data_IF_891433494727
#
_entry.id   IF_891433494727
#
_cell.length_a   1.000
_cell.length_b   1.000
_cell.length_c   1.000
_cell.angle_alpha   90.00
_cell.angle_beta   90.00
_cell.angle_gamma   90.00
#
_symmetry.space_group_name_H-M   'P 1'
#
loop_
_entity.id
_entity.type
_entity.pdbx_description
1 polymer ?
#
# COMPACT_ATOMS: atom_id res chain seq x y z
N UNK A 1 27.94 1.36 -4.78
CA UNK A 1 27.28 0.89 -5.69
C UNK A 1 26.84 1.14 -6.41
N UNK A 2 25.89 0.58 -7.70
CA UNK A 2 25.15 1.10 -9.25
C UNK A 2 23.77 0.80 -8.84
N UNK A 3 23.36 2.02 -8.81
CA UNK A 3 21.68 2.09 -7.91
C UNK A 3 20.73 2.41 -9.64
N UNK A 4 19.60 1.52 -9.88
CA UNK A 4 18.85 1.57 -10.85
C UNK A 4 17.44 1.86 -10.10
N UNK A 5 16.57 2.85 -11.18
CA UNK A 5 15.17 2.76 -11.22
C UNK A 5 14.36 2.62 -12.54
N UNK A 6 13.56 2.32 -12.71
CA UNK A 6 12.89 2.07 -14.04
C UNK A 6 11.82 2.72 -14.16
N UNK A 7 10.72 2.71 -14.91
CA UNK A 7 9.71 3.28 -15.34
C UNK A 7 8.49 1.72 -14.52
N UNK A 8 7.55 2.52 -13.96
CA UNK A 8 6.59 1.04 -13.91
C UNK A 8 5.74 0.81 -14.99
N UNK A 9 5.57 -0.53 -15.32
CA UNK A 9 5.12 -0.96 -16.77
C UNK A 9 3.23 -1.38 -16.23
N UNK A 10 3.10 -2.03 -15.08
CA UNK A 10 1.94 -2.13 -14.37
C UNK A 10 0.80 -1.07 -14.31
N UNK A 11 -0.08 -1.87 -15.35
CA UNK A 11 -1.53 -0.84 -15.80
C UNK A 11 -1.72 0.19 -14.33
N UNK A 12 -2.04 1.27 -14.85
CA UNK A 12 -2.34 2.70 -13.58
C UNK A 12 -1.25 2.90 -12.67
N UNK A 13 -0.14 2.43 -12.88
CA UNK A 13 1.06 2.57 -11.94
C UNK A 13 1.98 3.86 -12.50
N UNK A 14 1.53 5.08 -11.57
CA UNK A 14 2.40 6.08 -12.20
C UNK A 14 3.77 6.67 -11.39
N UNK A 15 3.74 5.91 -10.38
CA UNK A 15 4.92 6.07 -9.34
C UNK A 15 6.14 5.80 -9.66
N UNK A 16 7.14 6.30 -9.26
CA UNK A 16 8.32 5.62 -9.78
C UNK A 16 9.43 5.28 -8.04
N UNK A 17 10.65 4.42 -8.21
CA UNK A 17 11.13 3.88 -7.26
C UNK A 17 12.35 4.98 -6.18
N UNK A 18 12.64 6.29 -7.01
CA UNK A 18 13.24 6.84 -6.66
C UNK A 18 13.02 8.56 -7.09
N UNK A 19 12.78 9.74 -6.21
CA UNK A 19 12.49 10.89 -6.39
C UNK A 19 14.09 11.36 -6.62
N UNK A 20 14.23 13.02 -7.66
CA UNK A 20 15.23 13.36 -7.83
C UNK A 20 15.91 13.83 -6.75
N UNK A 21 15.63 14.10 -5.24
CA UNK A 21 15.59 14.31 -3.90
C UNK A 21 16.96 12.84 -3.19
N UNK A 22 15.85 11.45 -3.13
CA UNK A 22 16.72 11.12 -3.32
C UNK A 22 17.90 9.90 -4.15
N UNK A 23 17.97 10.47 -5.57
CA UNK A 23 19.29 10.32 -6.77
C UNK A 23 20.28 11.24 -5.72
N UNK A 24 19.72 12.70 -4.70
CA UNK A 24 21.22 13.36 -4.82
C UNK A 24 21.19 12.67 -3.73
N UNK A 25 20.71 11.97 -2.65
CA UNK A 25 21.19 11.45 -1.28
C UNK A 25 22.06 10.78 -1.99
N UNK A 26 21.84 9.78 -2.42
CA UNK A 26 22.65 8.30 -3.14
C UNK A 26 23.96 9.04 -3.53
N UNK A 27 24.00 9.45 -4.62
CA UNK A 27 24.80 10.30 -5.41
C UNK A 27 25.92 11.08 -4.32
N UNK A 28 25.27 11.99 -3.17
CA UNK A 28 26.14 12.41 -2.09
C UNK A 28 26.69 11.68 -1.28
N UNK A 29 26.20 10.22 -1.03
CA UNK A 29 26.48 9.49 -0.80
C UNK A 29 28.18 8.12 -1.15
N UNK A 30 28.27 8.68 -2.60
CA UNK A 30 29.10 7.71 -3.15
C UNK A 30 28.67 6.79 -4.28
N UNK A 31 27.34 6.81 -4.44
CA UNK A 31 26.92 5.74 -5.76
C UNK A 31 26.00 6.54 -7.15
N UNK A 32 26.68 5.51 -7.62
CA UNK A 32 25.98 6.14 -9.26
C UNK A 32 24.64 5.70 -9.08
N UNK A 33 24.14 6.72 -9.77
CA UNK A 33 22.33 6.11 -10.04
C UNK A 33 22.17 6.52 -11.48
N UNK A 34 21.32 5.40 -11.86
CA UNK A 34 20.81 5.07 -13.07
C UNK A 34 19.19 5.45 -13.13
N UNK A 35 19.04 5.86 -13.83
CA UNK A 35 16.96 6.47 -14.16
C UNK A 35 17.18 6.16 -15.70
N UNK A 36 16.04 5.34 -15.91
CA UNK A 36 14.97 5.16 -16.47
C UNK A 36 14.34 6.46 -17.62
N UNK A 37 14.89 6.53 -19.01
CA UNK A 37 14.05 8.03 -19.59
C UNK A 37 12.80 8.20 -19.28
N UNK A 38 11.88 9.07 -18.93
CA UNK A 38 10.79 9.78 -18.23
C UNK A 38 10.37 8.56 -17.37
N UNK A 39 10.80 8.01 -16.18
CA UNK A 39 10.54 7.10 -14.91
C UNK A 39 9.87 8.07 -14.64
N UNK A 40 9.62 8.66 -13.80
CA UNK A 40 9.25 9.90 -12.94
C UNK A 40 7.78 10.51 -13.43
N UNK A 41 8.03 10.75 -14.56
CA UNK A 41 6.51 11.79 -15.28
C UNK A 41 5.75 11.70 -14.51
N UNK A 42 5.26 10.50 -14.88
CA UNK A 42 3.72 9.87 -13.97
C UNK A 42 3.46 10.45 -12.83
N UNK A 43 4.79 10.43 -11.68
CA UNK A 43 4.67 11.63 -10.69
C UNK A 43 5.34 12.99 -10.63
N UNK A 44 5.38 13.27 -11.81
CA UNK A 44 5.58 14.95 -12.17
C UNK A 44 6.98 15.20 -11.72
N UNK A 45 8.23 14.43 -11.86
CA UNK A 45 9.21 13.93 -11.77
C UNK A 45 9.79 14.24 -13.14
N UNK A 46 10.21 14.81 -14.11
CA UNK A 46 10.99 15.53 -15.01
C UNK A 46 12.27 14.46 -15.45
N UNK A 47 12.54 14.22 -16.71
CA UNK A 47 14.25 13.75 -16.75
C UNK A 47 15.38 14.83 -16.07
N UNK A 48 15.16 15.86 -16.47
CA UNK A 48 15.95 17.13 -16.56
C UNK A 48 16.50 17.40 -14.47
N UNK A 49 15.26 16.87 -13.86
CA UNK A 49 15.06 17.12 -12.22
C UNK A 49 15.97 16.00 -11.96
N UNK A 50 16.27 15.02 -12.61
CA UNK A 50 17.15 13.41 -12.03
C UNK A 50 18.20 14.08 -12.77
N UNK A 51 18.55 14.88 -13.74
CA UNK A 51 20.24 15.05 -14.46
C UNK A 51 20.73 15.84 -12.95
N UNK A 52 19.53 17.05 -13.27
CA UNK A 52 20.22 18.33 -11.95
C UNK A 52 20.72 17.09 -10.31
N UNK A 53 20.33 16.08 -10.11
CA UNK A 53 20.24 15.37 -8.79
C UNK A 53 21.20 14.34 -9.39
N UNK A 54 22.00 14.70 -10.81
CA UNK A 54 23.28 13.33 -10.54
C UNK A 54 23.05 12.52 -10.98
N UNK A 55 22.13 12.16 -11.35
CA UNK A 55 21.47 10.60 -12.16
C UNK A 55 22.01 10.43 -13.15
N UNK A 56 22.30 9.16 -13.72
CA UNK A 56 22.64 8.92 -15.50
C UNK A 56 21.09 8.76 -15.82
N UNK A 57 20.95 9.21 -16.96
CA UNK A 57 19.89 8.86 -17.72
C UNK A 57 19.96 7.84 -18.55
N UNK A 58 19.21 6.70 -18.59
CA UNK A 58 19.51 5.31 -19.96
C UNK A 58 18.48 5.88 -20.29
N UNK A 59 17.93 5.22 -21.73
CA UNK A 59 17.05 5.11 -22.48
C UNK A 59 16.00 4.14 -21.95
N UNK A 60 16.65 2.90 -22.02
CA UNK A 60 15.17 1.91 -22.23
C UNK A 60 15.38 0.82 -20.47
N UNK A 61 14.57 0.49 -20.24
CA UNK A 61 14.66 -0.36 -18.86
C UNK A 61 15.68 -1.16 -18.75
N UNK A 62 16.06 -1.72 -20.11
CA UNK A 62 16.98 -2.99 -20.55
C UNK A 62 18.20 -2.53 -19.61
N UNK A 63 18.58 -1.41 -20.47
CA UNK A 63 20.13 -0.70 -20.15
C UNK A 63 20.12 -0.52 -18.57
N UNK A 64 19.23 -0.13 -17.97
CA UNK A 64 19.29 0.25 -16.45
C UNK A 64 19.69 -0.98 -15.68
N UNK A 65 18.39 -2.41 -16.15
CA UNK A 65 18.50 -3.42 -15.26
C UNK A 65 19.82 -4.11 -15.71
N UNK A 66 20.66 -4.05 -16.49
CA UNK A 66 21.44 -4.56 -16.99
C UNK A 66 23.10 -3.82 -16.50
N UNK A 67 22.49 -2.26 -15.70
CA UNK A 67 23.98 -1.70 -15.51
C UNK A 67 23.98 -1.78 -13.80
N UNK A 68 22.61 -1.83 -12.99
CA UNK A 68 22.64 -1.55 -11.77
C UNK A 68 22.71 -2.98 -11.06
N UNK A 69 23.27 -2.66 -9.73
CA UNK A 69 23.36 -3.60 -8.79
C UNK A 69 22.24 -3.80 -7.83
N UNK A 70 21.57 -2.90 -7.68
CA UNK A 70 20.37 -2.33 -7.01
C UNK A 70 19.21 -2.22 -7.89
N UNK A 71 17.88 -2.63 -8.06
CA UNK A 71 17.04 -2.45 -8.83
C UNK A 71 16.31 -1.42 -7.53
N UNK A 72 15.82 -0.67 -7.56
CA UNK A 72 14.79 -0.01 -6.85
C UNK A 72 13.59 0.80 -7.86
N UNK A 73 12.24 0.00 -7.15
CA UNK A 73 10.86 0.22 -7.71
C UNK A 73 9.52 0.31 -7.07
N UNK A 74 8.51 0.63 -7.47
CA UNK A 74 6.92 0.26 -6.58
C UNK A 74 6.42 -0.75 -6.47
N UNK A 75 6.16 -1.49 -7.89
CA UNK A 75 5.47 -2.50 -7.69
C UNK A 75 6.68 -3.53 -8.27
N UNK A 76 6.08 -5.24 -7.66
CA UNK A 76 6.81 -6.60 -8.24
C UNK A 76 6.99 -6.41 -9.81
N UNK A 77 8.43 -6.62 -9.93
CA UNK A 77 8.49 -7.27 -11.25
C UNK A 77 7.65 -7.67 -12.27
N UNK A 78 7.06 -7.95 -13.44
CA UNK A 78 6.06 -8.10 -14.28
C UNK A 78 7.07 -9.44 -15.35
N UNK A 79 6.05 -10.40 -15.92
CA UNK A 79 6.53 -11.24 -16.89
C UNK A 79 7.98 -10.64 -17.93
N UNK A 80 7.36 -9.92 -18.27
CA UNK A 80 8.41 -9.26 -19.42
C UNK A 80 9.91 -8.55 -18.70
N UNK A 81 9.55 -8.56 -17.56
CA UNK A 81 11.08 -7.78 -16.44
C UNK A 81 11.89 -8.90 -16.09
N UNK A 82 11.14 -10.61 -16.17
CA UNK A 82 12.31 -11.30 -15.47
C UNK A 82 13.24 -11.47 -16.44
N UNK A 83 13.35 -11.65 -17.65
CA UNK A 83 14.79 -11.52 -18.36
C UNK A 83 15.70 -11.36 -18.42
N UNK A 84 15.41 -10.02 -17.28
CA UNK A 84 16.82 -9.05 -16.81
C UNK A 84 17.21 -9.41 -15.68
N UNK A 85 16.94 -10.50 -14.86
CA UNK A 85 17.17 -11.07 -13.59
C UNK A 85 18.29 -11.40 -13.42
N UNK A 86 19.13 -11.19 -12.78
CA UNK A 86 21.28 -11.65 -12.69
C UNK A 86 21.05 -11.89 -11.29
N UNK A 87 21.86 -12.88 -11.20
CA UNK A 87 22.58 -13.72 -9.55
C UNK A 87 23.25 -12.70 -9.09
N UNK A 88 22.84 -12.47 -7.96
CA UNK A 88 23.53 -11.76 -6.60
C UNK A 88 22.14 -9.98 -6.87
N UNK A 89 21.65 -9.94 -7.59
CA UNK A 89 21.06 -8.43 -8.18
C UNK A 89 20.08 -8.23 -7.31
N UNK A 90 19.97 -6.97 -6.38
CA UNK A 90 18.92 -6.87 -5.41
C UNK A 90 17.98 -6.18 -6.40
N UNK A 91 16.60 -6.56 -5.33
CA UNK A 91 15.29 -5.91 -6.13
C UNK A 91 14.85 -5.37 -4.81
N UNK A 92 14.62 -4.26 -4.89
CA UNK A 92 14.37 -3.46 -3.24
C UNK A 92 12.70 -2.59 -3.62
N UNK A 93 11.74 -3.38 -3.47
CA UNK A 93 10.70 -3.09 -3.76
C UNK A 93 9.57 -3.65 -3.10
N UNK A 94 8.03 -3.39 -3.36
CA UNK A 94 7.16 -4.76 -2.75
C UNK A 94 7.28 -6.26 -3.79
N UNK A 95 6.96 -6.82 -3.48
CA UNK A 95 7.42 -8.13 -4.03
C UNK A 95 5.96 -8.88 -4.45
N UNK A 96 5.21 -8.53 -2.80
CA UNK A 96 3.96 -9.54 -2.86
C UNK A 96 4.02 -11.03 -3.61
N UNK A 97 5.19 -11.53 -3.04
CA UNK A 97 5.71 -12.93 -3.62
C UNK A 97 4.33 -14.16 -3.14
N UNK A 98 3.89 -14.03 -1.56
CA UNK A 98 2.85 -15.41 -1.67
C UNK A 98 1.59 -15.09 -2.79
N UNK A 99 1.45 -13.87 -3.63
CA UNK A 99 0.29 -13.92 -4.31
C UNK A 99 0.88 -14.50 -5.80
N UNK A 100 1.92 -14.88 -6.31
CA UNK A 100 2.75 -15.08 -7.10
C UNK A 100 3.45 -15.87 -7.40
N UNK A 101 3.18 -17.25 -7.74
CA UNK A 101 4.23 -18.27 -8.17
C UNK A 101 5.33 -18.20 -8.79
N UNK A 102 4.87 -17.58 -9.86
CA UNK A 102 5.99 -17.14 -11.52
C UNK A 102 6.77 -16.30 -10.99
N UNK A 103 6.58 -15.06 -10.18
CA UNK A 103 7.32 -14.34 -10.06
C UNK A 103 8.63 -15.07 -8.94
N UNK A 104 8.35 -15.89 -7.68
CA UNK A 104 8.63 -16.01 -6.96
C UNK A 104 9.72 -17.37 -7.89
N UNK A 105 9.45 -18.24 -8.31
CA UNK A 105 10.23 -19.26 -9.02
C UNK A 105 11.30 -18.71 -9.88
N UNK A 106 10.43 -17.35 -10.79
CA UNK A 106 12.19 -16.69 -11.69
C UNK A 106 12.71 -16.26 -10.84
N UNK A 107 12.49 -15.57 -9.71
CA UNK A 107 13.30 -14.92 -8.59
C UNK A 107 14.44 -16.33 -8.04
N UNK A 108 13.79 -16.24 -7.63
CA UNK A 108 14.90 -18.20 -6.87
C UNK A 108 15.74 -18.92 -8.40
N UNK A 109 14.99 -19.15 -9.44
CA UNK A 109 15.87 -19.68 -10.54
C UNK A 109 17.10 -18.70 -10.67
N UNK A 110 16.98 -17.50 -10.93
CA UNK A 110 17.87 -16.34 -11.26
C UNK A 110 18.65 -15.88 -10.29
N UNK A 111 18.72 -16.48 -9.29
CA UNK A 111 19.52 -16.09 -7.52
C UNK A 111 19.45 -14.57 -7.27
N UNK A 112 18.46 -14.05 -7.78
CA UNK A 112 18.00 -12.74 -7.29
C UNK A 112 18.09 -12.67 -5.85
N UNK A 113 18.43 -11.30 -4.96
CA UNK A 113 18.24 -11.23 -3.79
C UNK A 113 17.07 -9.94 -3.37
N UNK A 114 15.84 -10.72 -3.17
CA UNK A 114 14.21 -9.65 -3.22
C UNK A 114 14.56 -9.31 -1.58
N UNK A 115 14.22 -8.04 -1.90
CA UNK A 115 14.28 -7.17 -0.58
C UNK A 115 13.02 -6.21 -0.43
N UNK A 116 11.76 -7.01 0.43
CA UNK A 116 10.30 -6.57 0.04
C UNK A 116 10.16 -5.46 0.81
N UNK A 117 9.55 -4.26 0.51
CA UNK A 117 8.75 -3.31 1.30
C UNK A 117 8.21 -4.03 2.69
N UNK A 118 7.09 -4.46 2.09
CA UNK A 118 6.08 -5.15 2.80
C UNK A 118 6.51 -5.89 3.90
N UNK A 119 7.64 -6.78 3.98
CA UNK A 119 7.81 -7.79 4.85
C UNK A 119 9.30 -7.07 5.91
N UNK A 120 9.24 -5.98 5.48
CA UNK A 120 10.50 -5.44 6.41
C UNK A 120 9.62 -4.61 7.77
N UNK A 121 9.92 -5.31 8.95
CA UNK A 121 9.46 -5.16 10.51
C UNK A 121 10.47 -4.84 11.56
N UNK A 122 9.58 -3.57 11.86
CA UNK A 122 10.47 -3.26 12.77
C UNK A 122 9.75 -3.23 14.36
N UNK A 123 9.99 -4.73 15.28
CA UNK A 123 8.78 -5.08 16.48
C UNK A 123 7.47 -4.57 15.77
N UNK A 124 6.65 -5.18 15.01
CA UNK A 124 5.55 -5.64 14.58
C UNK A 124 4.76 -4.06 13.86
N UNK A 125 5.55 -3.13 13.81
CA UNK A 125 5.67 -2.02 12.74
C UNK A 125 5.97 -2.25 11.29
N UNK A 126 5.69 -1.79 10.36
CA UNK A 126 5.88 -2.06 8.71
C UNK A 126 6.09 -0.90 8.72
N UNK A 127 7.55 0.09 8.60
CA UNK A 127 7.52 1.12 8.08
C UNK A 127 7.49 1.51 6.83
N UNK A 128 7.97 0.56 5.34
CA UNK A 128 7.96 0.74 4.49
C UNK A 128 6.31 0.67 3.50
N UNK A 129 5.30 -0.09 4.43
CA UNK A 129 4.21 -0.39 4.00
C UNK A 129 3.06 1.17 4.51
N UNK A 130 3.53 1.19 5.80
CA UNK A 130 2.81 1.93 6.56
C UNK A 130 2.31 3.91 5.74
N UNK A 131 3.10 4.01 4.90
CA UNK A 131 2.67 5.26 4.16
C UNK A 131 1.78 4.88 3.28
N UNK A 132 1.88 3.26 2.84
CA UNK A 132 0.61 3.39 1.59
C UNK A 132 -0.56 2.87 2.02
N UNK A 133 -0.57 2.53 3.20
CA UNK A 133 -2.06 2.39 4.03
C UNK A 133 -2.66 3.87 4.69
N UNK A 134 -1.44 4.97 5.17
CA UNK A 134 -1.78 5.93 5.24
C UNK A 134 -2.79 6.91 4.35
N UNK A 135 -1.73 6.96 3.29
CA UNK A 135 -2.70 7.40 1.85
C UNK A 135 -3.97 6.93 1.46
N UNK A 136 -3.83 5.33 1.58
CA UNK A 136 -5.46 4.78 1.49
C UNK A 136 -6.74 4.71 2.21
N UNK A 137 -6.03 4.99 3.76
CA UNK A 137 -7.16 5.38 4.52
C UNK A 137 -7.64 7.02 4.37
N UNK A 138 -6.72 7.98 3.95
CA UNK A 138 -7.21 9.13 3.72
C UNK A 138 -7.85 9.51 1.96
N UNK A 139 -7.56 8.52 1.17
CA UNK A 139 -7.94 8.35 0.01
C UNK A 139 -9.33 7.96 0.09
N UNK A 140 -9.89 6.88 1.15
CA UNK A 140 -11.04 5.96 1.38
C UNK A 140 -12.14 6.96 1.80
N UNK A 141 -12.30 8.13 1.95
CA UNK A 141 -12.60 9.33 2.81
C UNK A 141 -13.50 10.28 1.64
N UNK A 142 -12.11 10.46 0.96
CA UNK A 142 -12.01 11.69 -0.54
C UNK A 142 -13.14 11.15 -1.21
N UNK A 143 -12.63 9.68 -1.81
CA UNK A 143 -13.65 9.12 -2.66
C UNK A 143 -14.79 8.58 -2.38
N UNK A 144 -14.92 8.16 -0.98
CA UNK A 144 -16.22 7.88 -0.46
C UNK A 144 -17.27 9.36 -0.36
N UNK A 145 -16.63 10.43 0.05
CA UNK A 145 -16.99 11.72 -0.64
C UNK A 145 -17.71 11.84 -1.41
N UNK A 146 -16.96 11.71 -2.65
CA UNK A 146 -16.96 11.79 -4.25
C UNK A 146 -18.15 11.01 -4.61
N UNK A 147 -18.34 9.53 -4.01
CA UNK A 147 -19.50 8.43 -5.05
C UNK A 147 -20.52 8.68 -3.71
N UNK A 148 -20.48 9.52 -3.04
CA UNK A 148 -21.90 10.23 -2.27
C UNK A 148 -22.61 11.19 -2.89
N UNK A 149 -22.11 11.68 -4.21
CA UNK A 149 -22.91 12.80 -5.11
C UNK A 149 -23.49 11.72 -5.88
N UNK A 150 -24.97 12.72 -6.19
CA UNK A 150 -26.18 11.91 -6.72
C UNK A 150 -25.79 11.64 -8.49
N UNK A 151 -24.71 12.04 -9.22
CA UNK A 151 -23.66 12.04 -10.65
C UNK A 151 -23.51 10.45 -10.62
N UNK A 152 -22.85 9.87 -9.26
CA UNK A 152 -21.91 8.96 -9.22
C UNK A 152 -23.07 7.81 -8.81
N UNK A 153 -24.39 8.27 -8.34
CA UNK A 153 -25.56 7.08 -8.07
C UNK A 153 -25.34 7.10 -6.57
N UNK A 154 -24.70 8.13 -5.44
CA UNK A 154 -24.76 8.44 -4.60
C UNK A 154 -26.37 8.48 -3.77
N UNK A 155 -26.30 9.28 -2.53
CA UNK A 155 -27.35 9.59 -2.02
C UNK A 155 -27.60 11.32 -1.75
N UNK A 156 -26.70 11.80 -2.21
CA UNK A 156 -26.72 13.20 -2.80
C UNK A 156 -26.06 13.93 -0.82
N UNK A 157 -25.83 13.26 -0.10
CA UNK A 157 -25.33 13.77 1.19
C UNK A 157 -23.98 14.46 0.79
N UNK A 158 -23.72 15.40 1.59
CA UNK A 158 -22.49 16.64 1.93
C UNK A 158 -21.97 15.93 3.54
N UNK A 159 -20.71 15.20 3.60
CA UNK A 159 -20.10 15.18 4.72
C UNK A 159 -20.26 15.88 6.26
N UNK A 160 -19.94 17.02 5.85
CA UNK A 160 -20.05 18.53 6.57
C UNK A 160 -21.34 18.85 6.83
N UNK A 161 -22.19 18.42 6.24
CA UNK A 161 -23.60 19.36 6.34
C UNK A 161 -23.73 20.84 5.72
N UNK A 162 -24.56 21.29 6.18
CA UNK A 162 -24.82 23.19 6.76
C UNK A 162 -25.27 23.30 7.27
N UNK A 163 -25.21 24.60 8.20
CA UNK A 163 -25.87 24.95 8.95
C UNK A 163 -27.92 24.52 8.85
N UNK A 164 -28.17 23.59 10.03
CA UNK A 164 -29.72 22.92 9.64
C UNK A 164 -30.08 22.13 8.93
N UNK A 165 -28.88 21.27 8.36
CA UNK A 165 -28.91 20.29 7.99
C UNK A 165 -27.94 18.93 9.08
N UNK A 166 -28.14 18.00 8.62
CA UNK A 166 -27.43 16.69 9.16
C UNK A 166 -26.43 16.72 8.79
N UNK A 167 -25.17 16.35 9.67
CA UNK A 167 -23.95 15.72 8.97
C UNK A 167 -24.15 14.16 8.67
N UNK A 168 -23.36 13.72 7.39
CA UNK A 168 -23.29 12.74 7.17
C UNK A 168 -22.52 11.59 8.41
N UNK A 169 -23.11 10.62 8.46
CA UNK A 169 -22.77 9.17 9.50
C UNK A 169 -21.74 8.60 8.41
N UNK A 170 -19.91 8.66 8.95
CA UNK A 170 -18.83 7.50 8.49
C UNK A 170 -18.68 6.46 9.46
N UNK A 171 -18.96 5.34 8.93
CA UNK A 171 -18.61 4.36 10.32
C UNK A 171 -17.15 3.68 9.67
N UNK A 172 -15.92 3.84 9.98
CA UNK A 172 -15.00 2.65 9.85
C UNK A 172 -14.75 1.89 10.62
N UNK A 173 -14.59 0.54 9.81
CA UNK A 173 -14.16 -0.75 10.46
C UNK A 173 -13.09 -0.86 10.55
N UNK A 174 -12.23 -1.10 11.58
CA UNK A 174 -11.22 -1.70 11.73
C UNK A 174 -9.92 -0.30 12.10
N UNK A 175 -9.52 -0.04 13.50
CA UNK A 175 -8.86 0.70 13.94
C UNK A 175 -7.03 1.48 13.74
N UNK A 176 -6.70 0.08 12.92
CA UNK A 176 -5.65 0.39 12.18
C UNK A 176 -5.22 2.00 11.58
N UNK A 177 -3.23 1.58 10.96
CA UNK A 177 -3.23 2.90 10.04
C UNK A 177 -3.94 3.05 9.13
N UNK A 178 -4.79 2.18 8.54
CA UNK A 178 -5.59 2.70 7.46
C UNK A 178 -7.39 3.53 8.09
N UNK A 179 -7.63 2.96 8.81
CA UNK A 179 -8.85 3.50 9.65
C UNK A 179 -8.39 4.67 10.14
N UNK A 180 -7.37 4.49 10.87
CA UNK A 180 -6.99 6.17 12.07
C UNK A 180 -6.66 7.34 11.15
N UNK A 181 -6.43 6.90 9.71
CA UNK A 181 -6.16 8.19 8.45
C UNK A 181 -7.13 8.31 8.13
N UNK A 182 -8.23 7.60 8.24
CA UNK A 182 -9.41 7.71 7.52
C UNK A 182 -10.34 8.98 8.50
N UNK A 183 -9.81 8.16 9.50
CA UNK A 183 -10.73 9.25 10.85
C UNK A 183 -10.30 10.73 10.92
N UNK A 184 -8.93 10.85 10.62
CA UNK A 184 -8.54 11.76 10.46
C UNK A 184 -9.35 12.82 9.47
N UNK A 185 -9.29 12.21 7.80
CA UNK A 185 -9.87 13.18 6.69
C UNK A 185 -11.56 12.87 7.71
N UNK A 186 -12.04 12.16 7.86
CA UNK A 186 -13.55 12.14 8.46
C UNK A 186 -13.66 13.38 9.28
N UNK A 187 -13.28 13.16 10.41
CA UNK A 187 -13.22 14.09 11.28
C UNK A 187 -12.60 15.65 10.77
N UNK A 188 -12.19 15.74 10.27
CA UNK A 188 -11.15 17.28 9.12
C UNK A 188 -12.32 17.57 8.43
N UNK A 189 -13.14 16.90 7.52
CA UNK A 189 -13.85 17.22 6.68
C UNK A 189 -15.57 17.15 7.62
N UNK A 190 -15.59 17.36 9.01
CA UNK A 190 -16.84 17.84 9.64
C UNK A 190 -17.62 16.57 9.49
N UNK A 191 -17.67 15.21 9.59
CA UNK A 191 -18.74 14.31 9.67
C UNK A 191 -18.72 13.59 11.45
N UNK A 192 -19.74 13.41 11.30
CA UNK A 192 -20.45 12.14 12.21
C UNK A 192 -19.84 11.11 12.41
N UNK A 193 -18.67 10.28 13.24
CA UNK A 193 -17.68 8.89 12.82
C UNK A 193 -17.77 8.21 14.11
N UNK A 194 -17.92 6.92 13.24
CA UNK A 194 -18.20 6.07 14.28
C UNK A 194 -16.87 5.34 13.79
N UNK A 195 -16.22 4.61 15.25
CA UNK A 195 -14.85 4.03 14.55
C UNK A 195 -14.91 2.55 14.95
N UNK A 196 -14.92 1.61 14.58
CA UNK A 196 -15.33 -0.18 15.31
C UNK A 196 -13.58 -1.02 15.20
N UNK A 197 -13.19 -1.36 16.04
CA UNK A 197 -12.25 -2.47 16.08
C UNK A 197 -12.32 -3.47 17.57
N UNK A 198 -11.97 -5.05 17.30
CA UNK A 198 -12.01 -5.68 18.21
C UNK A 198 -10.76 -5.51 19.29
N UNK A 199 -9.72 -4.65 19.25
CA UNK A 199 -8.96 -4.74 20.12
C UNK A 199 -9.27 -2.98 20.85
N UNK A 200 -9.73 -3.11 21.90
CA UNK A 200 -10.01 -2.02 22.72
C UNK A 200 -8.78 -1.18 22.86
N UNK A 201 -7.59 -1.65 23.36
CA UNK A 201 -6.37 -1.08 23.85
C UNK A 201 -6.41 0.03 22.40
N UNK A 202 -6.70 -0.01 21.09
CA UNK A 202 -6.92 0.87 19.74
C UNK A 202 -7.86 1.43 19.74
N UNK A 203 -9.02 1.23 20.39
CA UNK A 203 -10.22 1.89 20.82
C UNK A 203 -9.89 3.15 21.86
N UNK A 204 -9.42 2.52 22.91
CA UNK A 204 -8.61 3.76 23.87
C UNK A 204 -7.60 4.77 23.60
N UNK A 205 -6.81 4.34 22.83
CA UNK A 205 -5.81 4.91 21.85
C UNK A 205 -6.66 6.13 20.69
N UNK A 206 -7.53 5.66 20.24
CA UNK A 206 -8.34 6.60 18.97
C UNK A 206 -8.96 7.62 20.09
N UNK A 207 -9.87 7.12 20.87
CA UNK A 207 -10.29 8.15 22.29
C UNK A 207 -9.49 9.25 22.48
N UNK A 208 -8.35 8.82 22.86
CA UNK A 208 -7.58 9.71 23.67
C UNK A 208 -7.13 10.64 22.52
N UNK A 209 -6.99 10.32 21.28
CA UNK A 209 -6.66 11.17 20.64
C UNK A 209 -7.51 12.13 19.22
N UNK A 210 -8.91 11.69 19.67
CA UNK A 210 -10.07 12.25 18.56
C UNK A 210 -10.58 13.07 19.66
N UNK A 211 -10.97 12.10 21.14
CA UNK A 211 -12.01 12.68 21.85
C UNK A 211 -13.49 12.92 21.47
N UNK A 212 -14.48 13.48 21.99
CA UNK A 212 -15.29 13.58 21.89
C UNK A 212 -15.93 14.21 20.39
N UNK A 213 -15.01 13.85 19.17
CA UNK A 213 -15.25 14.02 17.99
C UNK A 213 -15.43 13.00 16.96
N UNK A 214 -15.33 11.77 17.89
CA UNK A 214 -15.70 10.20 17.69
C UNK A 214 -16.54 9.40 18.32
N UNK A 215 -16.97 8.59 18.13
CA UNK A 215 -17.70 7.46 18.85
C UNK A 215 -16.57 6.07 18.56
N UNK A 216 -16.44 5.75 19.50
CA UNK A 216 -15.40 4.32 19.31
C UNK A 216 -16.59 3.19 19.90
N UNK A 217 -17.25 1.83 19.57
CA UNK A 217 -17.42 0.80 19.04
C UNK A 217 -16.36 -0.41 18.99
N UNK A 218 -16.63 -1.20 20.31
CA UNK A 218 -16.60 -2.77 19.66
C UNK A 218 -16.91 -3.04 18.70
N UNK A 219 -16.24 -3.99 17.62
CA UNK A 219 -16.29 -4.51 16.41
C UNK A 219 -17.15 -5.64 16.65
N UNK A 220 -18.89 -6.08 16.72
CA UNK A 220 -19.42 -7.43 16.85
C UNK A 220 -20.44 -7.35 15.73
N UNK A 221 -20.96 -8.43 15.60
CA UNK A 221 -22.11 -8.23 14.63
C UNK A 221 -23.29 -7.32 14.77
N UNK A 222 -23.94 -7.52 15.84
CA UNK A 222 -25.09 -6.17 16.36
C UNK A 222 -24.28 -5.14 16.27
N UNK A 223 -23.48 -4.67 16.99
CA UNK A 223 -23.03 -3.28 16.54
C UNK A 223 -22.76 -2.79 15.18
N UNK A 224 -22.04 -3.62 14.58
CA UNK A 224 -21.52 -3.40 12.78
C UNK A 224 -23.16 -3.39 12.49
N UNK A 225 -24.16 -4.28 12.49
CA UNK A 225 -24.93 -4.22 11.70
C UNK A 225 -26.04 -2.94 12.09
N UNK A 226 -26.29 -2.59 13.36
CA UNK A 226 -26.55 -0.85 13.82
C UNK A 226 -25.47 0.01 13.63
N UNK A 227 -24.85 -0.20 13.58
CA UNK A 227 -24.09 0.97 12.48
C UNK A 227 -24.36 1.75 11.24
N UNK A 228 -24.27 0.08 10.43
CA UNK A 228 -24.78 0.23 9.15
C UNK A 228 -26.13 0.49 8.21
N UNK A 229 -27.25 0.44 9.41
CA UNK A 229 -28.46 1.31 8.99
C UNK A 229 -28.40 2.86 8.93
N UNK A 230 -27.21 3.22 9.81
CA UNK A 230 -27.41 4.90 9.57
C UNK A 230 -26.13 5.50 8.98
N UNK A 231 -25.37 4.66 8.25
CA UNK A 231 -24.10 4.95 8.05
C UNK A 231 -24.58 5.58 6.47
N UNK A 232 -23.93 6.43 6.45
CA UNK A 232 -23.84 7.49 4.74
C UNK A 232 -23.12 6.57 3.84
N UNK A 233 -21.94 6.64 4.42
CA UNK A 233 -20.46 6.04 4.51
C UNK A 233 -19.72 4.94 5.27
N UNK A 234 -19.31 3.92 4.89
CA UNK A 234 -18.71 3.10 5.36
C UNK A 234 -17.21 2.62 4.76
N UNK A 235 -15.76 2.81 5.40
CA UNK A 235 -14.46 2.33 4.83
C UNK A 235 -14.31 1.15 5.74
N UNK A 236 -14.08 0.32 4.94
CA UNK A 236 -13.56 -1.55 5.54
C UNK A 236 -12.23 -0.72 5.44
N UNK A 237 -11.44 -1.30 6.72
CA UNK A 237 -10.25 -1.10 6.99
C UNK A 237 -9.37 -1.95 7.91
N UNK A 238 -10.01 -3.49 7.49
CA UNK A 238 -9.59 -3.87 8.56
C UNK A 238 -8.41 -5.22 7.67
N UNK A 239 -6.95 -5.18 7.97
CA UNK A 239 -6.05 -5.84 7.69
C UNK A 239 -5.39 -7.14 8.82
N UNK A 240 -5.44 -8.24 7.96
CA UNK A 240 -4.51 -9.23 9.07
C UNK A 240 -3.79 -9.50 8.20
N UNK A 241 -2.32 -9.10 8.68
CA UNK A 241 -0.88 -9.58 8.23
C UNK A 241 -1.01 -11.07 7.65
N UNK A 242 -0.85 -11.31 6.28
CA UNK A 242 -0.68 -12.85 5.24
C UNK A 242 -2.19 -13.45 6.09
N UNK A 243 -2.66 -13.04 5.76
CA UNK A 243 -4.11 -13.59 5.96
C UNK A 243 -5.43 -12.65 5.10
N UNK A 244 -6.47 -13.50 4.64
CA UNK A 244 -7.60 -13.01 3.83
C UNK A 244 -8.20 -12.17 5.11
N UNK A 245 -8.78 -11.02 4.64
CA UNK A 245 -9.43 -10.14 5.51
C UNK A 245 -10.58 -10.95 5.85
N UNK A 246 -11.18 -11.19 7.29
CA UNK A 246 -12.50 -11.33 7.77
C UNK A 246 -14.03 -10.57 6.91
N UNK A 247 -15.02 -11.85 6.94
CA UNK A 247 -15.92 -10.74 6.16
C UNK A 247 -16.53 -10.19 7.42
N UNK A 248 -16.68 -9.11 7.53
CA UNK A 248 -17.06 -8.45 8.21
C UNK A 248 -18.79 -7.71 7.98
N UNK A 249 -18.66 -7.07 6.91
CA UNK A 249 -20.48 -6.82 6.54
C UNK A 249 -20.38 -7.97 5.77
N UNK A 250 -22.13 -8.21 6.41
CA UNK A 250 -22.82 -9.42 5.53
C UNK A 250 -23.65 -8.36 4.43
N UNK A 251 -23.56 -9.72 3.20
CA UNK A 251 -24.62 -9.21 2.02
C UNK A 251 -26.08 -8.95 2.61
N UNK A 252 -26.42 -9.63 3.48
CA UNK A 252 -27.84 -9.42 4.42
C UNK A 252 -27.93 -7.94 4.83
N UNK A 253 -26.38 -7.33 5.43
CA UNK A 253 -26.64 -5.76 5.94
C UNK A 253 -27.19 -4.51 5.14
N UNK A 254 -26.65 -5.07 3.51
CA UNK A 254 -27.13 -4.27 2.36
C UNK A 254 -28.28 -3.46 2.44
N UNK A 255 -28.85 -4.36 2.58
CA UNK A 255 -30.82 -4.33 2.21
C UNK A 255 -31.33 -2.70 3.38
N UNK A 256 -30.39 -3.15 4.95
CA UNK A 256 -30.88 -2.65 5.69
C UNK A 256 -30.37 -0.83 5.46
N UNK A 257 -29.29 -0.80 4.76
CA UNK A 257 -28.46 0.40 4.35
C UNK A 257 -29.15 1.28 3.97
N UNK A 258 -28.97 2.74 3.74
CA UNK A 258 -29.61 4.14 2.92
C UNK A 258 -29.01 3.48 1.74
N UNK A 259 -30.21 3.88 0.81
CA UNK A 259 -30.20 3.89 -0.82
C UNK A 259 -29.35 4.74 -1.05
N UNK A 260 -28.07 4.37 -2.08
CA UNK A 260 -27.04 5.12 -2.18
C UNK A 260 -25.87 5.86 -1.34
N UNK A 261 -26.07 5.25 0.02
CA UNK A 261 -24.69 4.60 0.67
C UNK A 261 -23.03 4.28 0.62
N UNK A 262 -22.41 4.22 0.79
CA UNK A 262 -21.17 4.29 -0.43
C UNK A 262 -20.25 2.92 0.59
N UNK A 263 -19.71 2.06 0.28
CA UNK A 263 -18.49 1.24 0.85
C UNK A 263 -17.41 1.32 -0.04
N UNK A 264 -16.61 1.87 0.68
CA UNK A 264 -14.93 2.09 0.64
C UNK A 264 -14.06 0.59 0.83
N UNK A 265 -14.60 -0.31 0.53
CA UNK A 265 -13.06 -1.28 0.58
C UNK A 265 -11.67 -1.35 0.68
N UNK A 266 -11.22 -0.64 1.33
CA UNK A 266 -9.74 -0.67 1.20
C UNK A 266 -8.91 -1.85 1.81
N UNK A 267 -9.92 -3.24 2.16
CA UNK A 267 -8.93 -4.52 2.19
C UNK A 267 -9.21 -5.17 0.89
N UNK A 268 -9.49 -4.39 -0.16
CA UNK A 268 -9.89 -5.29 -1.35
C UNK A 268 -8.49 -6.03 -1.57
N UNK A 269 -7.67 -5.66 -1.71
CA UNK A 269 -6.43 -7.07 -2.04
C UNK A 269 -6.55 -7.54 -1.37
N UNK A 270 -6.50 -7.58 -0.07
CA UNK A 270 -6.87 -9.35 0.61
C UNK A 270 -8.20 -9.76 0.59
N UNK A 271 -8.86 -9.61 -0.36
CA UNK A 271 -10.37 -10.50 -0.98
C UNK A 271 -11.42 -9.82 -0.13
N UNK A 272 -11.20 -8.21 0.46
CA UNK A 272 -12.10 -7.30 0.89
C UNK A 272 -12.96 -7.50 2.21
N UNK A 273 -13.50 -6.68 2.91
CA UNK A 273 -13.99 -7.29 4.33
C UNK A 273 -15.67 -7.07 4.19
N UNK A 274 -16.29 -7.11 3.09
CA UNK A 274 -17.56 -7.42 2.77
C UNK A 274 -17.98 -8.10 2.17
N UNK A 275 -19.09 -9.09 1.97
CA UNK A 275 -19.00 -10.14 1.50
C UNK A 275 -19.38 -10.20 -0.12
N UNK A 276 -20.15 -8.65 -0.36
CA UNK A 276 -20.22 -8.52 -1.70
C UNK A 276 -19.33 -7.62 -2.88
N UNK A 277 -17.79 -7.62 -1.54
CA UNK A 277 -16.43 -6.99 -2.56
C UNK A 277 -15.81 -7.48 -3.56
N UNK A 278 -15.40 -7.52 -4.60
CA UNK A 278 -14.78 -7.84 -5.46
C UNK A 278 -13.72 -6.62 -5.93
N UNK A 279 -12.80 -6.91 -6.84
CA UNK A 279 -11.57 -5.94 -7.20
C UNK A 279 -12.18 -5.08 -8.31
N UNK A 280 -12.32 -3.24 -7.97
CA UNK A 280 -12.30 -3.00 -9.33
C UNK A 280 -11.36 -2.15 -9.78
N UNK A 281 -10.77 -1.08 -10.99
CA UNK A 281 -10.14 -0.60 -10.90
C UNK A 281 -10.24 0.18 -11.07
N UNK A 282 -9.26 1.56 -11.29
CA UNK A 282 -9.47 3.03 -11.58
C UNK A 282 -9.80 3.72 -13.03
N UNK A 283 -10.41 2.74 -13.70
CA UNK A 283 -11.09 3.54 -15.19
C UNK A 283 -12.37 2.76 -14.97
N UNK A 284 -12.86 2.11 -14.54
CA UNK A 284 -14.05 1.15 -13.54
C UNK A 284 -14.38 1.15 -11.96
N UNK A 285 -14.49 2.05 -11.32
CA UNK A 285 -13.65 2.19 -9.85
C UNK A 285 -15.30 1.40 -9.23
N UNK A 286 -16.22 1.49 -9.52
CA UNK A 286 -17.79 1.15 -8.75
C UNK A 286 -18.32 0.36 -9.26
N UNK A 287 -19.21 0.10 -8.25
CA UNK A 287 -20.61 -0.58 -8.88
C UNK A 287 -21.52 -0.92 -8.00
N UNK A 288 -22.96 -1.18 -7.78
CA UNK A 288 -24.38 -1.22 -6.97
C UNK A 288 -24.61 -2.62 -6.90
N UNK A 289 -24.60 -2.90 -5.36
CA UNK A 289 -25.62 -4.14 -4.67
C UNK A 289 -26.55 -3.84 -4.19
N UNK A 290 -27.65 -4.14 -3.88
CA UNK A 290 -28.66 -4.01 -3.38
C UNK A 290 -28.94 -2.55 -3.03
N UNK A 291 -28.85 -1.42 -3.91
CA UNK A 291 -28.56 0.07 -3.60
C UNK A 291 -27.51 1.07 -3.25
N UNK A 292 -26.15 0.07 -2.44
CA UNK A 292 -25.06 0.46 -1.88
C UNK A 292 -24.50 0.53 -2.95
N UNK A 293 -23.67 2.00 -2.96
CA UNK A 293 -22.55 2.01 -4.04
C UNK A 293 -21.08 1.43 -3.19
N UNK A 294 -20.48 0.60 -4.33
CA UNK A 294 -19.41 0.05 -3.91
C UNK A 294 -18.17 0.55 -4.76
N UNK A 295 -16.67 0.98 -3.72
CA UNK A 295 -15.63 1.51 -4.58
C UNK A 295 -14.84 0.32 -3.74
N UNK A 296 -14.76 -0.32 -4.74
CA UNK A 296 -13.48 -1.79 -4.13
C UNK A 296 -12.00 -1.27 -5.21
N UNK A 297 -11.34 -0.29 -5.46
CA UNK A 297 -10.14 -0.36 -6.24
C UNK A 297 -8.89 -0.91 -5.21
N UNK A 298 -8.44 -1.88 -6.51
CA UNK A 298 -7.29 -2.35 -6.06
C UNK A 298 -6.30 -0.89 -6.11
N UNK A 299 -5.07 -1.14 -5.23
CA UNK A 299 -3.96 -0.18 -5.30
C UNK A 299 -4.35 1.19 -5.18
N UNK A 300 -5.35 1.58 -4.47
CA UNK A 300 -5.68 3.12 -3.95
C UNK A 300 -4.48 3.95 -4.37
N UNK A 301 -3.37 3.85 -3.72
CA UNK A 301 -2.73 5.01 -3.63
C UNK A 301 -1.78 5.29 -4.94
N UNK A 302 -2.24 4.56 -6.10
CA UNK A 302 -1.63 4.50 -7.15
C UNK A 302 -2.53 5.80 -7.92
N UNK A 303 -3.64 6.13 -7.40
CA UNK A 303 -4.21 7.61 -7.44
C UNK A 303 -3.40 8.76 -7.54
N UNK A 304 -2.80 8.95 -6.35
CA UNK A 304 -2.69 10.01 -6.25
C UNK A 304 -0.50 10.05 -6.01
N UNK A 305 -0.32 9.52 -7.51
CA UNK A 305 1.15 8.95 -7.37
C UNK A 305 2.69 10.17 -7.25
N UNK A 306 1.96 11.35 -7.26
CA UNK A 306 3.21 11.86 -6.89
C UNK A 306 3.19 11.70 -4.71
N UNK A 307 2.23 12.41 -4.46
CA UNK A 307 2.25 11.92 -2.64
C UNK A 307 2.65 10.47 -2.38
N UNK A 308 2.20 9.69 -3.08
CA UNK A 308 2.36 8.46 -3.17
C UNK A 308 4.17 8.05 -3.03
N UNK A 309 4.64 8.24 -4.47
CA UNK A 309 6.04 8.41 -4.40
C UNK A 309 6.98 9.12 -3.25
N UNK A 310 6.73 10.15 -3.06
CA UNK A 310 7.15 11.03 -1.59
C UNK A 310 7.27 10.43 -0.60
N UNK A 311 6.40 10.04 -0.03
CA UNK A 311 6.07 9.03 0.75
C UNK A 311 6.91 7.86 1.13
N UNK A 312 6.58 6.93 -0.51
CA UNK A 312 7.20 5.92 -0.55
C UNK A 312 8.72 5.95 -0.17
N UNK A 313 8.88 6.86 -1.08
CA UNK A 313 10.53 7.32 -1.18
C UNK A 313 11.21 7.51 -0.16
N UNK A 314 10.94 8.79 0.33
CA UNK A 314 11.40 9.11 1.94
C UNK A 314 11.26 8.02 2.87
N UNK A 315 10.19 6.75 3.18
CA UNK A 315 10.51 5.59 4.00
C UNK A 315 11.45 4.62 3.40
N UNK A 316 11.85 4.50 2.38
CA UNK A 316 12.91 3.90 1.97
C UNK A 316 14.19 3.76 1.38
N UNK A 317 14.17 5.19 1.59
CA UNK A 317 15.67 6.11 1.31
C UNK A 317 16.45 5.38 2.25
N UNK A 318 16.76 5.60 3.70
CA UNK A 318 17.63 5.20 4.78
C UNK A 318 17.70 3.68 4.96
N UNK A 319 17.00 3.01 4.40
CA UNK A 319 17.24 1.80 4.17
C UNK A 319 17.79 1.32 3.12
N UNK A 320 17.81 1.99 2.20
CA UNK A 320 18.26 1.77 0.98
C UNK A 320 19.90 1.94 0.80
N UNK A 321 20.05 3.17 1.51
CA UNK A 321 21.37 3.73 1.71
C UNK A 321 22.51 3.01 2.29
N UNK A 322 21.87 2.05 3.68
CA UNK A 322 22.36 1.49 4.72
C UNK A 322 22.72 0.39 3.52
N UNK A 323 21.77 -0.75 2.63
CA UNK A 323 22.43 -1.52 2.18
C UNK A 323 22.90 -0.95 0.55
N UNK A 324 22.71 0.16 0.30
CA UNK A 324 23.99 0.74 -0.68
C UNK A 324 25.40 0.41 -0.49
N UNK A 325 25.68 1.59 0.62
CA UNK A 325 26.88 1.44 1.55
C UNK A 325 27.75 0.52 1.70
N UNK A 326 26.68 -0.66 2.63
CA UNK A 326 27.92 -1.94 3.05
C UNK A 326 27.53 -3.15 2.49
N UNK A 327 26.61 -3.05 1.45
CA UNK A 327 26.51 -4.36 0.87
C UNK A 327 24.85 -4.90 1.92
N UNK A 328 24.26 -5.97 0.86
CA UNK A 328 23.01 -6.46 1.82
C UNK A 328 23.28 -7.05 3.04
N UNK A 329 24.39 -8.22 2.81
CA UNK A 329 24.78 -8.65 3.84
C UNK A 329 25.43 -8.04 5.60
N UNK A 330 26.22 -7.18 5.42
CA UNK A 330 26.35 -6.03 5.90
C UNK A 330 25.28 -5.53 6.56
N UNK A 331 24.62 -4.74 5.56
CA UNK A 331 23.32 -3.83 6.40
C UNK A 331 22.71 -4.41 7.52
N UNK A 332 22.17 -5.74 6.86
CA UNK A 332 21.66 -6.85 7.89
C UNK A 332 22.06 -7.03 9.06
N UNK A 333 23.71 -7.12 9.00
CA UNK A 333 24.21 -7.60 10.69
C UNK A 333 24.43 -6.03 11.02
N UNK A 334 24.26 -4.95 11.09
CA UNK A 334 23.98 -3.58 11.52
C UNK A 334 22.81 -3.29 11.80
N UNK A 335 21.85 -4.34 11.06
CA UNK A 335 20.58 -3.35 11.22
C UNK A 335 19.61 -4.85 11.12
N UNK A 336 19.13 -5.32 11.86
CA UNK A 336 18.31 -6.53 11.86
C UNK A 336 17.17 -6.50 11.50
N UNK A 337 16.35 -5.29 11.28
CA UNK A 337 15.47 -4.94 10.68
C UNK A 337 15.26 -5.61 9.70
N UNK A 338 16.01 -5.12 8.60
CA UNK A 338 16.91 -5.82 7.25
C UNK A 338 16.60 -7.18 6.72
N UNK A 339 16.77 -7.90 7.75
CA UNK A 339 16.62 -9.73 7.70
C UNK A 339 15.24 -9.42 7.06
N UNK A 340 14.42 -8.89 8.19
CA UNK A 340 12.94 -9.30 7.76
C UNK A 340 12.06 -9.02 6.58
N UNK A 341 13.07 -8.13 5.74
CA UNK A 341 12.68 -8.20 4.53
C UNK A 341 13.39 -8.44 3.35
N UNK A 342 13.76 -9.65 3.63
CA UNK A 342 14.93 -10.32 2.52
C UNK A 342 13.96 -11.90 2.37
N UNK A 343 13.31 -11.80 1.25
CA UNK A 343 12.44 -12.88 0.66
C UNK A 343 13.20 -13.93 -0.20
N UNK A 344 13.93 -13.85 -0.71
CA UNK A 344 14.82 -14.68 -1.79
C UNK A 344 16.33 -13.93 -1.60
N UNK A 345 16.93 -15.01 -1.60
CA UNK A 345 18.80 -15.03 -1.27
C UNK A 345 19.44 -16.11 -2.07
N UNK A 346 19.81 -15.52 -3.05
CA UNK A 346 21.03 -16.58 -3.82
C UNK A 346 20.10 -17.95 -4.16
N UNK A 347 18.75 -17.98 -4.54
CA UNK A 347 18.13 -19.43 -5.21
C UNK A 347 17.05 -19.57 -4.11
N UNK A 348 17.08 -19.57 -2.32
CA UNK A 348 16.60 -19.87 -1.26
C UNK A 348 15.53 -19.22 -1.15
N UNK A 349 14.19 -19.61 -0.97
CA UNK A 349 13.38 -18.79 -0.33
C UNK A 349 13.28 -18.45 1.19
N UNK A 350 13.13 -17.03 1.32
CA UNK A 350 13.74 -17.23 2.81
C UNK A 350 12.74 -15.98 3.33
N UNK A 351 11.38 -15.68 3.04
CA UNK A 351 9.78 -15.45 3.02
C UNK A 351 9.28 -17.15 3.99
N UNK A 352 8.72 -16.79 5.25
CA UNK A 352 8.20 -18.11 5.52
C UNK A 352 6.75 -18.06 5.38
N UNK A 353 6.11 -17.21 5.17
CA UNK A 353 4.70 -17.11 4.43
C UNK A 353 4.75 -16.82 3.34
N UNK A 354 5.09 -16.82 2.31
CA UNK A 354 5.74 -17.15 1.08
C UNK A 354 5.70 -18.78 0.61
N UNK A 355 6.33 -19.53 1.40
CA UNK A 355 6.86 -20.92 1.44
C UNK A 355 5.88 -21.69 1.83
N UNK A 356 4.57 -21.30 3.14
CA UNK A 356 3.70 -21.86 3.65
C UNK A 356 2.82 -21.63 2.46
N UNK A 357 2.35 -20.88 1.53
CA UNK A 357 1.59 -20.14 0.76
C UNK A 357 1.69 -21.19 -0.39
N UNK A 358 2.65 -21.46 -0.99
CA UNK A 358 3.15 -22.55 -2.31
C UNK A 358 3.47 -23.56 -1.44
N UNK A 359 3.54 -24.31 -0.24
CA UNK A 359 4.23 -25.39 -0.08
C UNK A 359 5.70 -25.77 -0.11
N UNK A 360 6.22 -24.72 -0.25
CA UNK A 360 7.66 -24.68 -0.82
C UNK A 360 8.96 -24.89 0.57
N UNK A 361 10.19 -25.10 0.40
CA UNK A 361 11.05 -25.39 1.20
C UNK A 361 11.40 -23.67 1.55
N UNK A 362 12.08 -23.38 2.81
CA UNK A 362 12.03 -22.61 3.59
C UNK A 362 13.01 -22.40 3.97
N UNK A 363 14.40 -21.46 3.77
CA UNK A 363 15.52 -21.12 4.31
C UNK A 363 15.40 -20.16 5.40
N UNK A 364 15.86 -20.54 6.60
CA UNK A 364 16.22 -19.65 7.60
C UNK A 364 17.37 -18.24 7.05
N UNK A 365 17.06 -17.12 6.77
CA UNK A 365 17.85 -16.08 6.22
C UNK A 365 19.05 -15.65 6.86
N UNK A 366 19.40 -16.39 8.56
CA UNK A 366 20.90 -15.87 9.65
C UNK A 366 21.03 -17.34 9.06
N UNK A 367 21.28 -18.87 8.42
CA UNK A 367 21.47 -19.41 7.92
C UNK A 367 22.49 -19.15 6.30
N UNK A 368 22.21 -18.35 5.68
CA UNK A 368 22.60 -17.58 4.91
C UNK A 368 23.66 -17.17 4.49
N UNK A 369 24.23 -15.88 5.65
CA UNK A 369 25.88 -15.33 5.94
C UNK A 369 25.55 -14.43 7.04
#
# INVERSE_FOLDING_TARGET
MKIGSVKEIKKFEYRVGLTPDNVRSYVNAGHQVYIERNAGVGSGFMTDDYIKAGATILETAREVWETAEMIVKVKEPLPDEYQYFRKGQIIYTYLHLAADRALTDAMLAAGVKGVAYETLDQNGYLPLLAPMSQIAGRLSVQEGAKYLEKIYGGSGVLLSGVPGTPKAHIVIIGGGSVGTNACKIAVGMGADVTVMDVNIHRLEYLDDIFGARIQTLYSNDVNVENALKTADLVVGAVLIPGKKAPKIIRKSYLKEMRPGSVIVDVAVDQGGCCETTHMTYHDDPIYKVDGVVHYCVGNMPGAVPRTSTIALTNATLSYGLQIAANGLEEACRRNETIYSAINTYDGKLTCKNVADSFKMEYTDIHSCF
#
